data_IF_178661514457
#
_entry.id   IF_178661514457
#
_cell.length_a   1.000
_cell.length_b   1.000
_cell.length_c   1.000
_cell.angle_alpha   90.00
_cell.angle_beta   90.00
_cell.angle_gamma   90.00
#
_symmetry.space_group_name_H-M   'P 1'
#
loop_
_entity.id
_entity.type
_entity.pdbx_description
1 polymer ?
#
# COMPACT_ATOMS: atom_id res chain seq x y z
N UNK A 1 -7.58 -4.87 9.37
CA UNK A 1 -6.66 -5.60 7.87
C UNK A 1 -5.67 -5.69 8.53
N UNK A 2 -5.13 -7.11 8.06
CA UNK A 2 -4.05 -7.56 7.88
C UNK A 2 -3.14 -6.94 7.04
N UNK A 3 -2.41 -6.03 6.88
CA UNK A 3 -1.37 -6.01 5.40
C UNK A 3 -0.38 -6.15 5.32
N UNK A 4 0.89 -6.85 4.78
CA UNK A 4 1.64 -7.89 4.17
C UNK A 4 2.61 -6.99 3.10
N UNK A 5 3.74 -6.31 3.43
CA UNK A 5 4.76 -6.11 2.24
C UNK A 5 5.03 -7.11 1.49
N UNK A 6 5.20 -7.42 0.13
CA UNK A 6 6.02 -8.21 -0.75
C UNK A 6 6.55 -8.04 -1.84
N UNK A 7 7.68 -7.73 -1.95
CA UNK A 7 8.69 -8.04 -2.71
C UNK A 7 8.04 -8.40 -4.21
N UNK A 8 7.70 -7.48 -5.35
CA UNK A 8 7.19 -8.27 -6.58
C UNK A 8 7.64 -9.56 -7.18
N UNK A 9 9.25 -9.37 -7.04
CA UNK A 9 10.10 -10.63 -7.38
C UNK A 9 9.80 -11.95 -6.53
N UNK A 10 9.98 -12.26 -5.54
CA UNK A 10 9.10 -13.27 -4.45
C UNK A 10 7.85 -13.56 -4.77
N UNK A 11 7.03 -12.50 -5.51
CA UNK A 11 5.90 -13.35 -5.80
C UNK A 11 5.24 -14.66 -6.16
N UNK A 12 6.32 -15.47 -7.15
CA UNK A 12 6.15 -15.93 -7.47
C UNK A 12 6.80 -17.64 -7.04
N UNK A 13 7.32 -17.27 -5.87
CA UNK A 13 7.89 -18.43 -5.14
C UNK A 13 7.06 -18.84 -4.06
N UNK A 14 6.00 -18.43 -4.00
CA UNK A 14 4.61 -18.88 -3.32
C UNK A 14 3.65 -17.71 -2.71
N UNK A 15 3.44 -16.59 -2.39
CA UNK A 15 2.66 -15.87 -1.97
C UNK A 15 1.56 -15.40 -3.08
N UNK A 16 1.59 -16.16 -4.22
CA UNK A 16 0.44 -16.37 -5.35
C UNK A 16 -0.17 -17.18 -4.96
N UNK A 17 -0.41 -18.27 -4.05
CA UNK A 17 -1.56 -18.72 -3.59
C UNK A 17 -2.51 -18.48 -3.07
N UNK A 18 -2.11 -16.92 -2.07
CA UNK A 18 -3.63 -16.31 -1.17
C UNK A 18 -3.85 -15.63 -2.30
N UNK A 19 -3.01 -14.94 -3.51
CA UNK A 19 -3.84 -14.33 -4.26
C UNK A 19 -5.27 -14.89 -5.06
N UNK A 20 -5.10 -16.02 -5.43
CA UNK A 20 -6.08 -16.73 -5.74
C UNK A 20 -7.79 -16.70 -5.30
N UNK A 21 -7.44 -15.94 -3.92
CA UNK A 21 -9.39 -15.95 -3.34
C UNK A 21 -9.89 -14.47 -3.70
N UNK A 22 -10.52 -14.38 -4.41
CA UNK A 22 -11.19 -13.20 -4.78
C UNK A 22 -11.58 -12.38 -3.39
N UNK A 23 -11.11 -12.61 -2.14
CA UNK A 23 -11.67 -11.94 -1.13
C UNK A 23 -10.17 -11.29 -0.85
N UNK A 24 -8.89 -11.19 -1.01
CA UNK A 24 -7.95 -10.73 -0.70
C UNK A 24 -7.62 -9.44 -1.91
N UNK A 25 -8.11 -8.37 -1.81
CA UNK A 25 -7.54 -6.83 -2.39
C UNK A 25 -6.21 -6.99 -2.20
N UNK A 26 -5.09 -7.02 -3.62
CA UNK A 26 -3.85 -6.77 -4.30
C UNK A 26 -3.82 -5.13 -4.44
N UNK A 27 -2.60 -4.93 -3.94
CA UNK A 27 -2.42 -3.03 -4.26
C UNK A 27 -1.48 -3.32 -4.72
N UNK A 28 -1.17 -2.77 -5.88
CA UNK A 28 0.37 -3.05 -6.86
C UNK A 28 0.51 -1.81 -6.98
N UNK A 29 2.22 -1.38 -6.55
CA UNK A 29 2.76 -0.10 -7.10
C UNK A 29 3.80 -0.23 -7.97
N UNK A 30 3.22 0.54 -9.12
CA UNK A 30 4.34 0.20 -10.50
C UNK A 30 4.65 1.71 -10.63
N UNK A 31 6.40 2.13 -10.78
CA UNK A 31 6.54 2.92 -11.23
C UNK A 31 7.17 2.75 -12.70
N UNK A 32 7.11 3.89 -13.29
CA UNK A 32 7.46 4.09 -14.60
C UNK A 32 9.21 3.93 -15.12
N UNK A 33 9.54 2.63 -14.77
CA UNK A 33 10.90 2.32 -14.61
C UNK A 33 11.23 1.14 -15.84
N UNK A 34 12.36 1.22 -15.78
CA UNK A 34 12.72 -0.05 -17.01
C UNK A 34 12.24 -1.42 -16.82
N UNK A 35 12.16 -1.89 -15.97
CA UNK A 35 10.90 -2.80 -15.28
C UNK A 35 9.54 -2.77 -15.82
N UNK A 36 8.98 -1.81 -16.38
CA UNK A 36 7.61 -1.79 -15.97
C UNK A 36 7.14 -2.63 -17.46
N UNK A 37 6.16 -3.59 -16.66
CA UNK A 37 5.04 -4.49 -17.33
C UNK A 37 3.63 -3.85 -17.49
N UNK A 38 3.13 -3.88 -18.55
CA UNK A 38 1.56 -3.45 -18.90
C UNK A 38 0.76 -3.53 -17.75
N UNK A 39 0.50 -3.10 -16.59
CA UNK A 39 -0.99 -3.56 -15.43
C UNK A 39 -1.93 -3.17 -16.30
N UNK A 40 -3.16 -3.48 -16.25
CA UNK A 40 -4.47 -3.41 -16.40
C UNK A 40 -5.72 -3.03 -15.38
N UNK A 41 -4.66 -2.89 -14.10
CA UNK A 41 -5.85 -2.69 -12.98
C UNK A 41 -5.70 -1.32 -12.54
N UNK A 42 -7.16 -0.54 -11.79
CA UNK A 42 -6.83 0.76 -11.17
C UNK A 42 -6.06 1.50 -11.09
N UNK A 43 -5.73 2.77 -12.04
CA UNK A 43 -4.19 3.11 -11.73
C UNK A 43 -4.20 4.52 -10.97
N UNK A 44 -3.83 4.63 -9.50
CA UNK A 44 -3.52 6.32 -9.52
C UNK A 44 -2.02 6.53 -9.96
N UNK A 45 -2.39 7.58 -11.33
CA UNK A 45 -0.69 8.05 -12.10
C UNK A 45 0.02 8.58 -10.90
N UNK A 46 1.36 8.63 -10.53
CA UNK A 46 1.55 9.32 -10.02
C UNK A 46 2.94 10.36 -11.12
N UNK A 47 3.32 11.87 -10.65
CA UNK A 47 4.11 12.06 -12.05
C UNK A 47 5.29 11.53 -11.91
N UNK A 48 6.30 11.12 -13.19
CA UNK A 48 7.45 10.71 -13.22
C UNK A 48 7.92 11.43 -12.60
N UNK A 49 9.39 11.10 -11.16
CA UNK A 49 10.23 11.69 -10.87
C UNK A 49 11.64 10.42 -11.07
N UNK A 50 12.62 11.22 -10.26
CA UNK A 50 13.96 10.07 -10.44
C UNK A 50 13.54 8.75 -9.34
N UNK A 51 14.03 8.16 -9.91
CA UNK A 51 14.08 6.56 -9.13
C UNK A 51 13.97 7.25 -7.84
N UNK A 52 14.84 7.38 -7.24
CA UNK A 52 14.88 6.94 -5.52
C UNK A 52 13.93 8.20 -4.98
N UNK A 53 13.33 9.46 -5.48
CA UNK A 53 12.06 9.89 -5.40
C UNK A 53 10.81 9.33 -6.12
N UNK A 54 10.65 8.61 -6.29
CA UNK A 54 9.45 7.94 -6.60
C UNK A 54 8.68 6.89 -5.74
N UNK A 55 9.41 6.45 -5.07
CA UNK A 55 9.40 5.86 -3.57
C UNK A 55 8.45 6.21 -2.85
N UNK A 56 8.94 7.60 -2.22
CA UNK A 56 8.09 8.56 -1.44
C UNK A 56 6.99 8.89 -2.04
N UNK A 57 7.16 9.20 -3.10
CA UNK A 57 5.29 9.79 -3.73
C UNK A 57 4.39 8.91 -3.73
N UNK A 58 5.34 7.57 -4.05
CA UNK A 58 4.09 6.17 -3.91
C UNK A 58 3.82 6.12 -2.40
N UNK A 59 4.62 6.34 -1.16
CA UNK A 59 4.13 6.49 -0.01
C UNK A 59 2.69 7.24 0.23
N UNK A 60 2.39 8.30 -0.28
CA UNK A 60 1.30 9.51 0.03
C UNK A 60 0.14 9.17 -0.49
N UNK A 61 -0.04 8.43 -1.35
CA UNK A 61 -1.59 7.67 -1.67
C UNK A 61 -1.72 6.48 -0.88
N UNK A 62 -0.63 5.92 -0.37
CA UNK A 62 -0.82 4.25 0.41
C UNK A 62 -0.88 5.09 1.46
N UNK A 63 -0.64 6.12 1.61
CA UNK A 63 -1.10 6.37 3.41
C UNK A 63 -2.18 6.77 3.51
N UNK A 64 -3.02 8.09 2.51
CA UNK A 64 -4.37 8.60 2.50
C UNK A 64 -5.46 7.43 2.25
N UNK A 65 -5.42 5.94 1.46
CA UNK A 65 -6.02 4.89 1.60
C UNK A 65 -5.97 4.54 2.31
N UNK A 66 -4.97 3.82 3.55
CA UNK A 66 -4.67 3.51 4.81
C UNK A 66 -6.10 4.77 5.83
N UNK A 67 -5.98 5.70 5.50
CA UNK A 67 -6.44 6.63 6.10
C UNK A 67 -7.82 6.31 5.44
N UNK A 68 -8.54 6.52 4.72
CA UNK A 68 -9.90 6.15 4.13
C UNK A 68 -10.29 4.90 4.14
N UNK A 69 -9.79 3.79 4.35
CA UNK A 69 -10.45 2.92 4.75
C UNK A 69 -10.37 2.83 6.45
N UNK A 70 -9.50 3.59 6.97
CA UNK A 70 -10.00 3.69 8.22
C UNK A 70 -11.15 4.14 8.87
N UNK A 71 -11.42 5.09 8.28
CA UNK A 71 -12.71 6.03 8.41
C UNK A 71 -14.05 5.32 8.28
N UNK A 72 -13.92 4.43 7.02
CA UNK A 72 -14.68 4.05 6.12
C UNK A 72 -15.05 2.98 7.56
N UNK A 73 -14.31 2.55 8.50
CA UNK A 73 -14.31 1.19 8.86
C UNK A 73 -14.30 1.97 10.63
N UNK A 74 -14.84 2.69 10.50
CA UNK A 74 -15.51 3.69 12.04
C UNK A 74 -14.03 3.14 12.56
N UNK A 75 -12.80 3.81 12.51
CA UNK A 75 -11.63 3.13 13.07
C UNK A 75 -10.95 4.26 13.77
N UNK A 76 -10.62 4.40 14.93
CA UNK A 76 -9.61 5.97 15.41
C UNK A 76 -8.51 5.64 15.01
N UNK A 77 -8.28 6.83 13.95
CA UNK A 77 -6.70 6.74 13.14
C UNK A 77 -5.63 7.70 14.13
N UNK A 78 -6.35 8.35 15.29
CA UNK A 78 -5.46 8.76 16.30
C UNK A 78 -5.05 8.14 17.15
N UNK A 79 -5.75 7.20 17.61
CA UNK A 79 -5.29 6.20 18.61
C UNK A 79 -5.33 4.98 18.15
N UNK A 80 -4.28 4.59 17.37
CA UNK A 80 -4.09 2.75 16.41
C UNK A 80 -3.87 1.87 18.35
N UNK A 81 -4.74 0.82 18.47
CA UNK A 81 -4.97 0.37 18.76
C UNK A 81 -3.51 -0.57 19.24
N UNK A 82 -2.97 -0.39 20.51
CA UNK A 82 -1.07 -0.86 20.78
C UNK A 82 -0.14 -0.21 20.42
N UNK A 83 -0.30 1.51 19.89
CA UNK A 83 0.85 2.58 19.96
C UNK A 83 0.75 3.27 21.11
N UNK A 84 1.28 3.06 22.29
CA UNK A 84 1.35 4.68 22.49
C UNK A 84 1.97 5.48 22.46
N UNK A 85 1.49 6.47 22.26
CA UNK A 85 2.28 7.75 21.47
C UNK A 85 3.20 8.27 22.97
N UNK A 86 4.39 8.53 22.98
CA UNK A 86 4.99 9.05 24.15
C UNK A 86 4.96 10.84 23.46
N UNK A 87 3.82 11.25 24.02
CA UNK A 87 3.39 12.63 24.12
C UNK A 87 1.79 12.80 23.47
N UNK A 88 0.59 12.63 24.94
CA UNK A 88 -0.33 13.48 25.51
C UNK A 88 -1.48 12.85 24.11
N UNK A 89 -2.27 12.03 24.93
CA UNK A 89 -3.21 11.72 24.76
C UNK A 89 -4.23 12.89 25.91
N UNK A 90 -4.84 14.22 25.37
CA UNK A 90 -6.10 14.78 25.92
C UNK A 90 -7.20 14.52 25.31
#
# INVERSE_FOLDING_TARGET
>A
MHSEGILAGELKHGPLALVIDDAMPVIMVVTKDPVYTEVHECFATVPHTVDCLQGILTVIPMQLLSFHIAVLRECNVDCPRNLAQVGDCQ
#
